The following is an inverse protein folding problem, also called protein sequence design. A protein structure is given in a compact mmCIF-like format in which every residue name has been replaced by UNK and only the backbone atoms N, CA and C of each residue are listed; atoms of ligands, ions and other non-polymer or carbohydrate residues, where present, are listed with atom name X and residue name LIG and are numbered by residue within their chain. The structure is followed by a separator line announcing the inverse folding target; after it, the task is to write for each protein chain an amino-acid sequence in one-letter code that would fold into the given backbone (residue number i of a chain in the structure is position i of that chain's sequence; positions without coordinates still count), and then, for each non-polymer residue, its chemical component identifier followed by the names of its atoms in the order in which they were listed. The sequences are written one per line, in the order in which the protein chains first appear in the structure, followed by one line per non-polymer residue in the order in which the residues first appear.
data_IF_912294333690
#
_entry.id   IF_912294333690
#
_cell.length_a   1.000
_cell.length_b   1.000
_cell.length_c   1.000
_cell.angle_alpha   90.00
_cell.angle_beta   90.00
_cell.angle_gamma   90.00
#
_symmetry.space_group_name_H-M   'P 1'
#
loop_
_entity.id
_entity.type
_entity.pdbx_description
1 polymer ?
#
# COMPACT_ATOMS: atom_id res chain seq x y z
N UNK A 1 19.66 1.89 -14.27
CA UNK A 1 20.14 2.93 -13.47
C UNK A 1 19.11 3.65 -12.55
N UNK A 2 19.95 4.48 -11.54
CA UNK A 2 19.52 5.57 -10.79
C UNK A 2 18.68 6.80 -11.66
N UNK A 3 18.88 7.01 -12.69
CA UNK A 3 18.12 7.98 -13.33
C UNK A 3 16.97 7.53 -13.76
N UNK A 4 17.00 6.47 -14.52
CA UNK A 4 16.11 5.50 -14.87
C UNK A 4 14.86 4.77 -13.81
N UNK A 5 15.37 4.72 -12.67
CA UNK A 5 14.45 4.56 -11.78
C UNK A 5 13.95 6.43 -11.07
N UNK A 6 14.16 7.25 -11.48
CA UNK A 6 13.88 8.66 -11.26
C UNK A 6 12.50 8.68 -12.09
N UNK A 7 13.26 8.82 -13.13
CA UNK A 7 12.30 9.05 -14.02
C UNK A 7 11.10 8.19 -14.25
N UNK A 8 10.99 7.02 -14.07
CA UNK A 8 10.44 6.00 -13.63
C UNK A 8 8.81 6.71 -12.79
N UNK A 9 9.82 6.53 -11.14
CA UNK A 9 8.71 7.68 -10.29
C UNK A 9 8.19 8.66 -10.76
N UNK A 10 9.14 9.86 -11.40
CA UNK A 10 8.04 10.73 -11.99
C UNK A 10 7.15 10.49 -13.21
N UNK A 11 7.32 9.54 -14.17
CA UNK A 11 6.23 9.42 -14.50
C UNK A 11 4.79 8.99 -13.50
N UNK A 12 4.46 8.03 -12.89
CA UNK A 12 4.34 7.89 -11.63
C UNK A 12 3.51 8.71 -10.81
N UNK A 13 4.04 9.92 -10.23
CA UNK A 13 3.35 11.23 -9.73
C UNK A 13 2.42 11.02 -9.93
N UNK A 14 1.40 11.44 -11.81
CA UNK A 14 0.01 11.33 -11.85
C UNK A 14 -0.86 10.15 -10.91
N UNK A 15 -0.59 9.40 -10.56
CA UNK A 15 -1.22 8.31 -10.13
C UNK A 15 -0.99 8.48 -8.59
N UNK A 16 -0.10 8.70 -7.63
CA UNK A 16 0.11 9.41 -6.34
C UNK A 16 -0.84 10.66 -6.03
N UNK A 17 -1.20 11.56 -7.12
CA UNK A 17 -1.94 12.73 -6.63
C UNK A 17 -3.42 12.38 -6.23
N UNK A 18 -3.78 11.04 -7.02
CA UNK A 18 -4.95 10.85 -6.42
C UNK A 18 -5.13 10.45 -5.14
N UNK A 19 -3.89 9.54 -4.52
CA UNK A 19 -4.41 9.17 -3.56
C UNK A 19 -3.76 10.99 -2.40
N UNK A 20 -3.24 11.95 -2.34
CA UNK A 20 -2.47 12.73 -1.50
C UNK A 20 -4.09 13.68 -1.85
N UNK A 21 -4.22 13.39 -2.76
CA UNK A 21 -5.53 14.66 -2.51
C UNK A 21 -6.82 13.69 -1.58
N UNK A 22 -7.34 12.15 -1.84
CA UNK A 22 -8.16 11.49 -0.65
C UNK A 22 -7.18 11.57 0.56
N UNK A 23 -6.23 11.61 0.91
CA UNK A 23 -5.48 12.30 2.43
C UNK A 23 -5.32 13.80 2.78
N UNK A 24 -5.91 14.96 1.84
CA UNK A 24 -6.31 16.17 1.85
C UNK A 24 -4.60 16.95 1.77
N UNK A 25 -3.60 15.58 1.36
CA UNK A 25 -2.40 16.44 0.99
C UNK A 25 -1.73 16.65 -0.20
N UNK A 26 -2.60 17.02 -1.26
CA UNK A 26 -2.61 17.43 -2.67
C UNK A 26 -1.60 19.11 -2.68
N UNK A 27 -2.09 20.09 -1.80
CA UNK A 27 -0.97 21.21 -1.57
C UNK A 27 0.56 21.07 -1.76
N UNK A 28 0.83 20.29 -0.58
CA UNK A 28 1.81 19.57 -0.43
C UNK A 28 2.60 18.86 -1.39
N UNK A 29 1.83 17.66 -1.60
CA UNK A 29 2.21 16.62 -3.18
C UNK A 29 2.17 17.98 -4.19
N UNK A 30 1.61 18.45 -4.91
CA UNK A 30 1.86 19.75 -6.23
C UNK A 30 3.04 20.53 -5.52
N UNK A 31 3.65 20.93 -4.20
CA UNK A 31 4.65 21.46 -4.59
C UNK A 31 5.78 20.78 -4.69
N UNK A 32 5.80 19.69 -4.77
CA UNK A 32 7.05 18.93 -5.00
C UNK A 32 7.67 19.37 -6.26
N UNK A 33 8.92 19.63 -6.38
CA UNK A 33 9.53 20.09 -8.13
C UNK A 33 10.87 19.36 -7.94
N UNK A 34 11.35 18.75 -6.80
CA UNK A 34 13.12 17.83 -7.08
C UNK A 34 12.23 16.68 -6.70
N UNK A 35 13.14 15.57 -6.51
CA UNK A 35 12.92 14.33 -6.54
C UNK A 35 14.85 13.94 -6.25
N UNK A 36 14.78 13.75 -5.09
CA UNK A 36 16.52 13.67 -4.29
C UNK A 36 16.49 12.68 -3.50
N UNK A 37 17.57 11.95 -3.95
CA UNK A 37 17.51 10.60 -3.20
C UNK A 37 18.61 10.77 -2.07
N UNK A 38 17.91 10.41 -1.03
CA UNK A 38 17.89 10.73 0.27
C UNK A 38 18.81 9.63 1.00
N UNK A 39 18.79 8.43 0.33
CA UNK A 39 19.42 7.26 1.19
C UNK A 39 19.36 6.07 -0.13
N UNK A 40 20.70 5.40 -0.24
CA UNK A 40 20.93 4.57 -0.64
C UNK A 40 21.75 3.10 0.00
N UNK A 41 21.05 1.74 0.40
CA UNK A 41 20.46 1.11 0.96
C UNK A 41 20.74 -0.54 0.30
N UNK A 42 21.40 -1.41 0.29
CA UNK A 42 21.43 -2.83 -0.17
C UNK A 42 20.14 -3.59 -0.05
N UNK A 43 19.18 -3.72 -1.08
CA UNK A 43 18.01 -4.99 -0.85
C UNK A 43 17.97 -6.12 -0.04
N UNK A 44 16.89 -6.83 -0.42
CA UNK A 44 17.06 -8.52 0.12
C UNK A 44 16.66 -8.52 -1.49
N UNK A 45 17.06 -10.42 -1.58
CA UNK A 45 16.86 -11.00 -3.16
C UNK A 45 14.99 -10.54 -3.11
N UNK A 46 14.07 -10.30 -2.88
CA UNK A 46 12.85 -9.96 -3.71
C UNK A 46 13.00 -8.75 -4.35
N UNK A 47 14.03 -7.38 -4.13
CA UNK A 47 14.71 -6.68 -5.10
C UNK A 47 14.66 -6.75 -6.30
N UNK A 48 16.11 -7.85 -6.36
CA UNK A 48 16.43 -8.19 -7.43
C UNK A 48 15.48 -8.85 -8.14
N UNK A 49 14.91 -9.97 -7.28
CA UNK A 49 13.37 -11.20 -8.42
C UNK A 49 12.16 -10.16 -8.55
N UNK A 50 11.77 -9.20 -7.69
CA UNK A 50 10.37 -8.56 -7.99
C UNK A 50 10.27 -7.05 -8.15
N UNK A 51 11.45 -6.42 -7.92
CA UNK A 51 10.95 -5.26 -7.72
C UNK A 51 10.76 -4.62 -6.17
N UNK A 52 10.28 -5.10 -5.24
CA UNK A 52 10.11 -5.31 -3.46
C UNK A 52 10.94 -5.34 -2.25
N UNK A 53 11.57 -4.00 -2.24
CA UNK A 53 12.33 -3.91 -0.86
C UNK A 53 11.65 -4.79 0.34
N UNK A 54 12.24 -5.92 1.04
CA UNK A 54 11.91 -6.32 2.34
C UNK A 54 12.69 -5.46 3.47
N UNK A 55 13.43 -5.04 2.89
CA UNK A 55 15.08 -4.15 3.73
C UNK A 55 14.16 -2.75 3.86
N UNK A 56 15.08 -2.42 5.12
CA UNK A 56 14.53 -1.35 5.88
C UNK A 56 15.49 0.01 5.82
N UNK A 57 15.12 1.15 5.10
CA UNK A 57 15.98 2.29 5.20
C UNK A 57 16.33 3.08 6.69
N UNK A 58 17.24 4.07 6.96
CA UNK A 58 17.33 4.76 8.27
C UNK A 58 16.30 5.27 8.41
N UNK A 59 15.73 5.73 7.71
CA UNK A 59 14.09 6.71 8.02
C UNK A 59 13.61 5.27 8.17
N UNK A 60 13.32 4.38 7.95
CA UNK A 60 12.46 3.68 8.98
C UNK A 60 12.38 3.22 9.97
N UNK A 61 13.58 3.50 10.18
CA UNK A 61 14.04 2.83 11.94
C UNK A 61 14.23 4.19 12.52
N UNK A 62 13.32 5.28 12.09
CA UNK A 62 13.50 6.50 13.15
C UNK A 62 12.27 6.90 13.70
N UNK A 63 11.74 7.49 14.93
CA UNK A 63 11.03 7.29 15.95
C UNK A 63 10.35 8.37 14.67
N UNK A 64 8.68 8.67 15.27
CA UNK A 64 8.02 9.42 14.58
C UNK A 64 7.19 9.97 15.47
N UNK A 65 6.92 11.30 15.56
CA UNK A 65 5.82 11.77 16.00
C UNK A 65 4.63 11.51 16.04
N UNK A 66 3.38 12.13 16.86
CA UNK A 66 2.00 11.61 16.90
C UNK A 66 1.60 12.30 15.67
N UNK A 67 1.92 13.25 14.97
CA UNK A 67 1.46 14.01 13.88
C UNK A 67 1.75 13.56 12.53
N UNK A 68 3.17 13.01 12.68
CA UNK A 68 4.02 12.44 11.72
C UNK A 68 3.00 10.93 11.44
N UNK A 69 2.75 10.23 12.23
CA UNK A 69 2.09 8.75 12.53
C UNK A 69 0.56 9.22 11.73
N UNK A 70 0.17 9.95 12.58
CA UNK A 70 -1.34 10.39 11.72
C UNK A 70 -1.36 10.95 10.49
N UNK A 71 -0.47 11.22 9.87
CA UNK A 71 -0.29 11.53 8.66
C UNK A 71 -0.15 10.56 7.60
N UNK A 72 0.91 9.16 8.18
CA UNK A 72 1.27 8.46 7.93
C UNK A 72 -0.35 7.63 6.93
N UNK A 73 -1.15 7.42 8.52
CA UNK A 73 -2.44 6.48 8.81
C UNK A 73 -3.05 6.96 7.93
N UNK A 74 -3.08 8.39 7.71
CA UNK A 74 -4.40 9.29 6.72
C UNK A 74 -4.17 8.60 4.95
N UNK A 75 -2.62 8.34 4.85
CA UNK A 75 -2.30 8.29 3.14
C UNK A 75 -2.44 6.57 3.40
N UNK A 76 -2.49 5.65 4.46
CA UNK A 76 -2.89 4.66 4.27
C UNK A 76 -4.12 4.17 4.04
N UNK A 77 -4.83 4.79 5.03
CA UNK A 77 -6.44 4.91 4.75
C UNK A 77 -7.18 5.28 3.05
N UNK A 78 -5.99 6.44 2.85
CA UNK A 78 -6.50 7.31 1.58
C UNK A 78 -6.55 6.14 0.50
N UNK A 79 -5.20 5.34 0.45
CA UNK A 79 -4.81 4.13 -0.24
C UNK A 79 -6.14 2.75 -0.54
N UNK A 80 -6.20 2.52 1.10
CA UNK A 80 -7.49 1.73 0.87
C UNK A 80 -8.63 2.48 0.34
N UNK A 81 -8.98 3.58 0.63
CA UNK A 81 -10.31 4.23 -0.27
C UNK A 81 -9.91 4.46 -1.68
N UNK A 82 -8.62 4.84 -2.40
CA UNK A 82 -8.38 4.71 -3.68
C UNK A 82 -8.37 3.01 -4.20
N UNK A 83 -8.47 2.01 -3.71
CA UNK A 83 -8.53 0.33 -3.63
C UNK A 83 -9.79 0.20 -3.60
N UNK A 84 -10.30 0.57 -2.60
CA UNK A 84 -11.98 0.45 -3.08
C UNK A 84 -12.93 0.44 -3.78
N UNK A 85 -12.30 2.15 -4.65
CA UNK A 85 -12.83 3.11 -5.72
C UNK A 85 -12.92 1.87 -6.76
N UNK A 86 -11.38 1.92 -7.30
CA UNK A 86 -10.87 1.04 -8.08
C UNK A 86 -11.45 -0.50 -8.34
N UNK A 87 -11.30 -1.40 -7.17
CA UNK A 87 -11.83 -2.65 -7.43
C UNK A 87 -13.28 -2.67 -7.66
N UNK A 88 -14.31 -1.21 -7.18
CA UNK A 88 -15.56 -0.94 -7.49
C UNK A 88 -16.15 -0.77 -8.96
N UNK A 89 -14.99 -0.09 -9.90
CA UNK A 89 -15.36 0.10 -11.16
C UNK A 89 -14.55 -0.67 -12.48
N UNK A 90 -13.79 -0.96 -12.00
CA UNK A 90 -13.41 -2.10 -12.96
C UNK A 90 -13.53 -3.72 -13.28
N UNK A 91 -13.74 -3.96 -14.62
CA UNK A 91 -14.37 -5.12 -14.73
C UNK A 91 -14.08 -6.39 -13.69
N UNK A 92 -15.24 -7.33 -13.74
CA UNK A 92 -14.99 -8.65 -12.93
C UNK A 92 -13.72 -9.43 -13.80
N UNK A 93 -13.79 -9.70 -14.98
CA UNK A 93 -12.35 -10.46 -15.73
C UNK A 93 -11.55 -9.08 -16.52
N UNK A 94 -10.15 -9.63 -16.18
CA UNK A 94 -9.01 -8.82 -16.22
C UNK A 94 -8.32 -9.30 -17.28
N UNK A 95 -7.78 -8.49 -18.36
CA UNK A 95 -6.84 -8.55 -19.19
C UNK A 95 -5.61 -9.63 -18.91
N UNK A 96 -5.48 -10.85 -19.70
CA UNK A 96 -4.71 -12.07 -19.42
C UNK A 96 -3.41 -11.01 -20.07
N UNK A 97 -2.11 -12.08 -19.54
CA UNK A 97 -1.30 -11.68 -20.32
C UNK A 97 -0.88 -12.90 -21.43
N UNK A 98 0.10 -12.90 -22.14
CA UNK A 98 0.91 -13.18 -23.56
C UNK A 98 0.22 -14.64 -23.73
N UNK A 99 0.52 -15.28 -22.60
CA UNK A 99 -0.13 -17.35 -22.47
C UNK A 99 -1.26 -16.84 -21.72
N UNK A 100 -1.90 -16.54 -21.65
CA UNK A 100 -3.20 -16.57 -21.31
C UNK A 100 -3.31 -16.38 -19.61
N UNK A 101 -2.52 -17.03 -18.85
CA UNK A 101 -1.97 -16.50 -17.38
C UNK A 101 -2.53 -15.19 -17.32
N UNK A 102 -3.30 -15.22 -15.50
CA UNK A 102 -3.80 -13.68 -14.96
C UNK A 102 -4.28 -13.86 -13.98
N UNK A 103 -4.96 -13.13 -12.63
CA UNK A 103 -5.52 -12.75 -12.11
C UNK A 103 -7.04 -12.38 -12.44
N UNK A 104 -8.17 -12.65 -11.96
CA UNK A 104 -9.35 -11.65 -12.16
C UNK A 104 -9.21 -10.93 -11.33
N UNK A 105 -10.24 -9.62 -10.92
CA UNK A 105 -10.60 -8.78 -10.11
C UNK A 105 -10.72 -9.43 -8.67
N UNK A 106 -11.31 -10.73 -8.27
CA UNK A 106 -11.58 -10.63 -6.97
C UNK A 106 -10.42 -11.69 -6.52
N UNK A 107 -9.88 -12.64 -7.46
CA UNK A 107 -8.33 -13.10 -6.86
C UNK A 107 -7.77 -12.01 -6.84
N UNK A 108 -7.67 -10.62 -7.33
CA UNK A 108 -6.23 -9.69 -6.57
C UNK A 108 -7.00 -9.39 -5.71
N UNK A 109 -7.98 -9.04 -5.46
CA UNK A 109 -8.88 -8.43 -3.83
C UNK A 109 -8.75 -9.69 -2.92
N UNK A 110 -9.03 -10.63 -2.99
CA UNK A 110 -8.59 -11.92 -1.78
C UNK A 110 -7.48 -12.33 -1.40
N UNK A 111 -6.23 -11.39 -2.33
CA UNK A 111 -4.78 -11.54 -2.30
C UNK A 111 -4.37 -10.42 -1.58
N UNK A 112 -4.82 -9.25 -1.99
CA UNK A 112 -4.97 -8.11 -0.95
C UNK A 112 -4.99 -8.19 0.20
N UNK A 113 -5.97 -8.65 0.29
CA UNK A 113 -7.00 -8.73 2.20
C UNK A 113 -6.53 -10.05 2.57
N UNK A 114 -5.76 -10.90 2.36
CA UNK A 114 -4.75 -12.19 2.73
C UNK A 114 -3.72 -11.19 3.13
N UNK A 115 -2.87 -10.85 2.47
CA UNK A 115 -2.21 -10.21 2.80
C UNK A 115 -1.70 -8.91 3.65
N UNK A 116 -2.70 -8.03 3.62
CA UNK A 116 -3.42 -7.03 5.11
C UNK A 116 -3.27 -7.82 6.21
N UNK A 117 -4.32 -8.99 6.82
CA UNK A 117 -4.39 -9.53 7.63
C UNK A 117 -3.45 -10.49 8.17
N UNK A 118 -2.25 -11.05 7.23
CA UNK A 118 -1.08 -11.48 7.80
C UNK A 118 0.05 -10.15 8.88
N UNK A 119 -0.22 -8.87 8.25
CA UNK A 119 0.36 -7.63 8.80
C UNK A 119 -0.18 -7.52 9.37
N UNK A 120 -1.89 -6.91 9.37
CA UNK A 120 -2.29 -6.75 11.03
C UNK A 120 -1.97 -7.76 12.09
N UNK A 121 -1.65 -8.70 12.00
CA UNK A 121 -1.21 -9.77 12.89
C UNK A 121 0.11 -9.24 13.53
N UNK A 122 0.82 -8.89 13.19
CA UNK A 122 2.20 -7.76 13.68
C UNK A 122 1.96 -6.87 14.80
N UNK A 123 0.84 -6.17 14.39
CA UNK A 123 0.55 -5.23 15.40
C UNK A 123 -0.60 -6.15 16.64
N UNK A 124 -0.43 -7.10 16.12
CA UNK A 124 -1.60 -7.94 17.20
C UNK A 124 -3.09 -7.79 16.83
N UNK A 125 -3.41 -7.26 15.81
CA UNK A 125 -4.99 -7.65 15.30
C UNK A 125 -4.76 -9.34 14.24
N UNK A 126 -6.00 -9.58 15.03
CA UNK A 126 -6.53 -10.99 14.73
C UNK A 126 -7.93 -10.74 13.36
N UNK A 127 -8.34 -10.84 12.87
CA UNK A 127 -9.56 -10.83 11.95
C UNK A 127 -9.49 -12.46 11.60
N UNK A 128 -11.07 -12.44 11.85
CA UNK A 128 -11.62 -13.58 11.75
C UNK A 128 -11.64 -13.84 9.84
N UNK A 129 -11.22 -15.30 9.47
CA UNK A 129 -11.77 -15.62 8.24
C UNK A 129 -12.98 -15.16 7.17
N UNK A 130 -12.82 -14.44 6.38
CA UNK A 130 -13.61 -13.99 5.65
C UNK A 130 -14.47 -12.41 5.87
N UNK A 131 -14.31 -11.92 7.20
CA UNK A 131 -14.74 -11.40 8.03
C UNK A 131 -14.49 -10.06 6.80
N UNK A 132 -13.10 -9.64 6.53
CA UNK A 132 -13.11 -8.73 5.63
C UNK A 132 -13.67 -8.59 3.97
N UNK A 133 -14.44 -9.66 4.42
CA UNK A 133 -15.58 -9.97 2.62
C UNK A 133 -16.36 -9.08 2.67
N UNK A 134 -16.86 -8.64 3.66
CA UNK A 134 -18.10 -7.35 3.93
C UNK A 134 -17.99 -5.93 3.83
N UNK A 135 -18.51 -5.14 4.14
CA UNK A 135 -18.14 -3.81 3.81
C UNK A 135 -17.80 -3.37 5.79
N UNK A 136 -18.71 -4.47 6.35
CA UNK A 136 -18.74 -3.94 7.79
C UNK A 136 -18.03 -4.29 8.68
N UNK A 137 -16.90 -5.82 8.30
CA UNK A 137 -15.93 -6.76 8.19
C UNK A 137 -14.43 -6.03 8.17
N UNK A 138 -14.93 -5.37 6.68
CA UNK A 138 -13.49 -4.83 6.34
C UNK A 138 -13.41 -3.43 7.38
N UNK A 139 -14.60 -2.37 7.49
CA UNK A 139 -14.15 -1.69 8.54
C UNK A 139 -13.50 -1.96 9.82
N UNK A 140 -14.19 -2.34 10.17
CA UNK A 140 -13.98 -3.04 11.45
C UNK A 140 -11.94 -3.54 11.50
N UNK A 141 -11.89 -4.25 10.11
CA UNK A 141 -10.56 -4.96 10.26
C UNK A 141 -9.55 -3.23 10.59
N UNK A 142 -10.25 -2.86 9.39
CA UNK A 142 -9.37 -1.44 9.31
C UNK A 142 -8.84 0.07 10.44
N UNK A 143 -10.46 -0.27 10.71
CA UNK A 143 -10.42 1.05 12.00
C UNK A 143 -9.41 0.12 13.15
N UNK A 144 -9.45 -1.39 13.61
CA UNK A 144 -8.73 -1.74 14.41
C UNK A 144 -7.29 -1.82 14.18
N UNK A 145 -7.25 -2.25 13.07
CA UNK A 145 -5.55 -1.80 12.53
C UNK A 145 -5.33 -0.88 12.65
N UNK A 146 -5.87 0.24 11.74
CA UNK A 146 -5.15 1.92 12.37
C UNK A 146 -5.28 2.03 14.22
N UNK A 147 -6.02 1.53 14.85
CA UNK A 147 -5.92 1.80 16.44
C UNK A 147 -4.86 0.82 16.94
N UNK A 148 -4.39 -0.05 16.50
CA UNK A 148 -2.87 -1.51 16.98
C UNK A 148 -1.81 -0.58 16.75
N UNK A 149 -1.78 0.51 15.49
CA UNK A 149 -0.51 1.00 15.20
C UNK A 149 -0.44 2.00 16.54
N UNK A 150 -1.85 3.15 16.33
CA UNK A 150 -1.17 3.89 17.19
C UNK A 150 -0.81 3.50 19.02
N UNK A 151 -1.77 2.55 19.56
CA UNK A 151 -1.55 1.65 20.14
C UNK A 151 -0.09 1.29 20.90
N UNK A 152 0.79 0.70 19.54
CA UNK A 152 1.97 0.25 19.26
C UNK A 152 2.88 1.51 19.61
N UNK A 153 2.63 2.55 18.82
CA UNK A 153 3.39 4.01 18.75
C UNK A 153 3.28 4.13 19.80
N UNK A 154 2.43 4.58 20.62
CA UNK A 154 2.19 5.43 22.30
C UNK A 154 3.31 4.44 23.10
N UNK A 155 3.51 3.15 22.94
CA UNK A 155 4.11 2.39 23.80
C UNK A 155 5.82 2.20 23.14
N UNK A 156 6.15 2.90 21.92
CA UNK A 156 7.35 2.52 21.61
C UNK A 156 7.61 1.72 20.81
N UNK A 157 6.75 0.42 20.74
CA UNK A 157 6.82 -0.83 20.08
C UNK A 157 7.15 -1.15 18.54
N UNK A 158 8.15 -1.54 18.45
CA UNK A 158 8.22 -2.62 16.79
C UNK A 158 6.88 -3.54 16.82
N UNK A 159 6.30 -3.39 15.24
CA UNK A 159 6.03 -4.76 14.81
C UNK A 159 6.66 -6.19 14.83
N UNK A 160 5.85 -7.03 15.11
CA UNK A 160 6.23 -8.15 15.09
C UNK A 160 6.88 -8.95 16.50
N UNK A 161 6.61 -10.30 16.70
CA UNK A 161 6.78 -10.91 17.87
C UNK A 161 8.17 -11.33 17.42
N UNK A 162 8.56 -11.80 16.30
CA UNK A 162 9.63 -12.69 16.00
C UNK A 162 10.64 -12.09 15.26
N UNK A 163 10.42 -11.31 13.99
CA UNK A 163 10.98 -10.77 13.16
C UNK A 163 10.25 -9.41 13.90
N UNK A 164 11.26 -7.96 14.19
CA UNK A 164 10.69 -6.88 14.45
C UNK A 164 10.95 -5.71 13.35
N UNK A 165 9.81 -5.22 12.91
CA UNK A 165 9.90 -4.61 11.86
C UNK A 165 8.94 -2.80 12.25
N UNK A 166 9.71 -2.07 11.79
CA UNK A 166 9.70 -0.55 12.21
C UNK A 166 8.21 -0.19 11.75
N UNK A 167 7.38 0.82 12.47
CA UNK A 167 5.79 0.98 12.34
C UNK A 167 6.03 1.33 10.67
N UNK A 168 6.67 2.88 10.63
CA UNK A 168 6.76 3.36 9.59
C UNK A 168 6.80 2.58 8.40
N UNK A 169 7.41 1.14 8.16
CA UNK A 169 7.95 0.34 7.44
C UNK A 169 6.64 -0.48 7.44
N UNK A 170 6.10 -0.96 8.40
CA UNK A 170 4.84 -1.65 8.18
C UNK A 170 3.26 -1.04 7.39
N UNK A 171 3.15 0.36 7.85
CA UNK A 171 2.51 1.14 7.43
C UNK A 171 2.48 1.69 6.09
N UNK A 172 4.26 1.85 5.02
CA UNK A 172 4.14 1.82 4.41
C UNK A 172 4.25 0.54 3.18
N UNK A 173 4.73 -0.38 3.39
CA UNK A 173 4.05 -1.81 3.02
C UNK A 173 2.93 -2.10 2.51
N UNK A 174 1.86 -1.96 3.92
CA UNK A 174 0.39 -2.58 3.87
C UNK A 174 -0.25 -0.89 2.12
N UNK A 175 0.50 0.29 2.78
CA UNK A 175 -0.16 1.21 1.63
C UNK A 175 0.62 0.58 0.36
N UNK A 176 1.65 0.66 0.45
CA UNK A 176 2.33 0.05 -1.09
C UNK A 176 2.00 -1.11 -1.83
N UNK A 177 1.86 -2.20 -0.89
CA UNK A 177 1.15 -3.31 -1.95
C UNK A 177 -0.35 -3.34 -2.10
N UNK A 178 -1.32 -2.64 -1.11
CA UNK A 178 -2.62 -1.84 -1.77
C UNK A 178 -2.44 -0.83 -2.86
N UNK A 179 -1.37 0.25 -3.00
CA UNK A 179 -1.72 0.79 -4.39
C UNK A 179 -1.31 -0.39 -5.59
N UNK A 180 -0.20 -1.09 -5.14
CA UNK A 180 0.36 -2.16 -6.58
C UNK A 180 -0.52 -2.65 -6.93
N UNK A 181 -1.54 -3.10 -6.09
CA UNK A 181 -3.15 -3.89 -6.59
C UNK A 181 -3.78 -3.15 -7.01
N UNK A 182 -3.78 -2.22 -6.69
CA UNK A 182 -5.16 -0.63 -7.28
C UNK A 182 -4.58 -0.49 -8.70
N UNK A 183 -3.34 -0.32 -8.97
CA UNK A 183 -2.74 -0.28 -10.28
C UNK A 183 -2.91 -1.22 -11.22
N UNK A 184 -2.58 -2.38 -10.85
CA UNK A 184 -2.46 -3.75 -11.84
C UNK A 184 -4.13 -4.25 -12.07
N UNK A 185 -5.30 -3.51 -10.93
CA UNK A 185 -6.76 -3.71 -11.83
C UNK A 185 -6.78 -2.59 -12.64
N UNK A 186 -6.47 -1.33 -12.49
CA UNK A 186 -6.55 -0.78 -13.57
C UNK A 186 -6.09 -0.70 -14.71
N UNK A 187 -4.50 -1.03 -14.71
CA UNK A 187 -3.55 -1.46 -16.11
C UNK A 187 -4.35 -2.90 -16.83
N UNK A 188 -5.20 -3.53 -16.59
CA UNK A 188 -5.83 -4.84 -16.92
C UNK A 188 -7.43 -4.42 -16.97
N UNK A 189 -7.93 -3.66 -17.28
CA UNK A 189 -9.44 -3.26 -16.85
C UNK A 189 -9.78 -3.13 -18.30
N UNK A 190 -10.82 -3.90 -18.34
CA UNK A 190 -11.61 -4.07 -19.81
C UNK A 190 -12.89 -3.14 -20.23
N UNK A 191 -13.06 -2.50 -19.07
CA UNK A 191 -14.50 -1.27 -19.37
C UNK A 191 -13.50 -0.22 -20.32
N UNK A 192 -13.03 0.31 -20.45
CA UNK A 192 -12.49 1.22 -22.01
C UNK A 192 -12.26 0.80 -22.95
N UNK A 193 -12.56 -0.57 -23.35
CA UNK A 193 -12.07 -1.61 -24.52
C UNK A 193 -13.81 -2.16 -24.84
N UNK A 194 -14.40 -1.95 -23.84
CA UNK A 194 -15.95 -2.33 -24.73
C UNK A 194 -17.04 -1.47 -24.78
N UNK A 195 -16.13 0.00 -24.82
CA UNK A 195 -16.34 1.33 -24.71
C UNK A 195 -16.12 1.85 -26.67
N UNK A 196 -15.28 1.05 -27.31
CA UNK A 196 -14.91 1.11 -28.64
C UNK A 196 -15.74 0.31 -29.36
#
# INVERSE_FOLDING_TARGET
TKDAAIEKLRSYLPRYSQVAKLAGLNAAFDAIQNIDVVEEYPGTGSTDFWGISFAFSSIDKQGMSDDELERELALMRACWEFFDDVRGRVSAEMQKGPRGGGRDRDRIVRHTFAAEQDWATKVGVRTPDGAMLTDDGLKVHRDAYCQAIREYHGQGKLAGKVAKWPLRYLIRHTAFHTMDHAWEMEDKDLTAKEAL
#
